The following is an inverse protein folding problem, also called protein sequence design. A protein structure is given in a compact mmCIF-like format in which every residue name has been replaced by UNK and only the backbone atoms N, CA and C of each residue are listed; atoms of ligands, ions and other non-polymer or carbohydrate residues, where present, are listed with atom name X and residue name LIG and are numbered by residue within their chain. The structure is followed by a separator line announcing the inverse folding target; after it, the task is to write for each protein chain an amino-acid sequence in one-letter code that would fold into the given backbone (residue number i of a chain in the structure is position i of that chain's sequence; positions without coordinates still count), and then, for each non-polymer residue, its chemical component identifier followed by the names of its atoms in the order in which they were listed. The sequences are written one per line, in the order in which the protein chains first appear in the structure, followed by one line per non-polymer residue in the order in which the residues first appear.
data_IF_918988781343
#
_entry.id   IF_918988781343
#
_cell.length_a   1.000
_cell.length_b   1.000
_cell.length_c   1.000
_cell.angle_alpha   90.00
_cell.angle_beta   90.00
_cell.angle_gamma   90.00
#
_symmetry.space_group_name_H-M   'P 1'
#
loop_
_entity.id
_entity.type
_entity.pdbx_description
1 polymer ?
#
# COMPACT_ATOMS: atom_id res chain seq x y z
N UNK A 1 -5.05 21.99 4.53
CA UNK A 1 -5.65 21.97 3.29
C UNK A 1 -5.74 20.38 3.29
N UNK A 2 -7.05 19.85 2.95
CA UNK A 2 -6.99 18.52 3.19
C UNK A 2 -7.92 18.04 1.99
N UNK A 3 -6.94 18.14 0.74
CA UNK A 3 -7.08 17.31 -0.59
C UNK A 3 -7.35 15.71 -0.73
N UNK A 4 -8.13 15.19 -0.46
CA UNK A 4 -8.44 13.75 -1.16
C UNK A 4 -7.98 13.22 -0.20
N UNK A 5 -9.02 12.91 0.89
CA UNK A 5 -8.52 11.13 1.50
C UNK A 5 -9.21 10.27 0.95
N UNK A 6 -8.46 9.43 0.29
CA UNK A 6 -8.21 8.38 -0.66
C UNK A 6 -9.30 7.08 0.46
N UNK A 7 -10.38 6.95 0.22
CA UNK A 7 -11.38 5.96 1.00
C UNK A 7 -10.69 5.27 0.96
N UNK A 8 -10.85 4.70 2.36
CA UNK A 8 -10.21 3.20 3.07
C UNK A 8 -10.43 1.87 1.95
N UNK A 9 -11.71 2.16 1.13
CA UNK A 9 -12.67 1.37 0.51
C UNK A 9 -11.91 1.46 -0.97
N UNK A 10 -10.75 2.73 -1.38
CA UNK A 10 -10.69 2.49 -2.91
C UNK A 10 -9.53 1.05 -3.66
N UNK A 11 -9.72 1.15 -4.53
CA UNK A 11 -8.89 -0.30 -5.18
C UNK A 11 -7.41 0.29 -5.13
N UNK A 12 -6.53 -1.05 -5.81
CA UNK A 12 -5.51 -0.72 -5.98
C UNK A 12 -4.90 0.44 -6.67
N UNK A 13 -5.86 0.08 -8.10
CA UNK A 13 -5.99 0.89 -9.77
C UNK A 13 -6.05 2.33 -8.87
N UNK A 14 -7.47 2.88 -8.23
CA UNK A 14 -7.80 4.03 -7.78
C UNK A 14 -6.71 4.88 -6.79
N UNK A 15 -6.19 3.99 -6.35
CA UNK A 15 -5.03 4.40 -5.35
C UNK A 15 -3.58 4.69 -5.98
N UNK A 16 -3.38 3.56 -6.93
CA UNK A 16 -1.91 4.16 -8.50
C UNK A 16 -2.76 5.74 -9.27
N UNK A 17 -3.56 5.68 -9.30
CA UNK A 17 -3.64 6.76 -10.04
C UNK A 17 -3.71 8.26 -9.30
N UNK A 18 -4.16 8.18 -8.23
CA UNK A 18 -4.41 9.40 -6.56
C UNK A 18 -2.97 9.47 -6.70
N UNK A 19 -2.37 8.59 -6.62
CA UNK A 19 -0.64 8.47 -6.30
C UNK A 19 0.14 8.90 -7.52
N UNK A 20 -0.38 9.25 -9.14
CA UNK A 20 0.17 9.46 -10.39
C UNK A 20 1.41 8.23 -10.71
N UNK A 21 0.97 7.32 -9.75
CA UNK A 21 2.50 6.62 -10.63
C UNK A 21 2.14 5.43 -11.91
N UNK A 22 3.09 5.59 -12.16
CA UNK A 22 3.37 4.57 -13.04
C UNK A 22 2.74 2.88 -12.63
N UNK A 23 3.15 1.84 -13.58
CA UNK A 23 2.98 0.58 -12.98
C UNK A 23 4.26 -0.30 -12.06
N UNK A 24 5.06 0.32 -13.07
CA UNK A 24 6.48 -0.03 -12.52
C UNK A 24 7.00 0.61 -11.32
N UNK A 25 6.27 1.61 -10.76
CA UNK A 25 6.99 2.77 -9.71
C UNK A 25 5.44 2.29 -8.48
N UNK A 26 4.31 1.95 -8.75
CA UNK A 26 3.71 1.23 -7.86
C UNK A 26 3.94 0.23 -7.49
N UNK A 27 4.56 -0.93 -8.51
CA UNK A 27 5.16 -2.46 -8.11
C UNK A 27 6.05 -2.14 -6.98
N UNK A 28 7.24 -1.02 -7.14
CA UNK A 28 8.03 -1.11 -6.64
C UNK A 28 7.86 -0.58 -4.80
N UNK A 29 7.08 0.45 -4.64
CA UNK A 29 5.99 0.92 -3.46
C UNK A 29 5.29 -0.58 -3.39
N UNK A 30 4.60 -1.76 -3.49
CA UNK A 30 4.02 -2.69 -3.49
C UNK A 30 5.22 -3.02 -2.72
N UNK A 31 6.48 -3.80 -2.91
CA UNK A 31 7.78 -4.64 -3.21
C UNK A 31 8.30 -3.68 -1.28
N UNK A 32 8.14 -2.69 -1.43
CA UNK A 32 8.52 -1.47 -0.52
C UNK A 32 8.13 -1.43 0.92
N UNK A 33 7.03 -1.55 0.58
CA UNK A 33 5.78 -1.53 2.02
C UNK A 33 5.65 -3.16 2.47
N UNK A 34 5.87 -4.16 1.28
CA UNK A 34 5.73 -5.43 2.34
C UNK A 34 6.96 -5.78 2.58
N UNK A 35 8.06 -5.27 2.17
CA UNK A 35 9.25 -5.29 2.98
C UNK A 35 9.37 -5.28 4.34
N UNK A 36 8.73 -4.05 4.73
CA UNK A 36 8.56 -3.07 5.88
C UNK A 36 7.10 -3.58 7.08
N UNK A 37 6.27 -4.39 6.09
CA UNK A 37 5.49 -4.49 6.74
C UNK A 37 5.56 -6.11 7.82
N UNK A 38 6.76 -7.01 6.73
CA UNK A 38 7.19 -8.26 7.13
C UNK A 38 8.21 -8.12 8.16
N UNK A 39 9.03 -7.34 8.23
CA UNK A 39 9.88 -6.30 9.67
C UNK A 39 8.74 -6.63 10.81
N UNK A 40 7.90 -5.46 10.52
CA UNK A 40 7.52 -5.15 11.74
C UNK A 40 6.39 -6.54 12.24
N UNK A 41 5.71 -7.29 11.21
CA UNK A 41 5.17 -8.57 11.52
C UNK A 41 6.40 -9.60 12.23
N UNK A 42 7.82 -9.51 11.73
CA UNK A 42 8.60 -10.23 12.23
C UNK A 42 8.84 -10.12 13.54
N UNK A 43 8.79 -8.65 14.56
CA UNK A 43 8.84 -8.30 15.63
C UNK A 43 7.45 -8.73 16.75
N UNK A 44 6.43 -8.43 15.55
CA UNK A 44 5.40 -7.83 16.35
C UNK A 44 3.92 -8.67 15.12
N UNK A 45 3.78 -10.44 15.22
CA UNK A 45 3.24 -10.77 14.42
C UNK A 45 1.12 -10.46 14.38
N UNK A 46 0.99 -9.38 15.66
CA UNK A 46 -0.08 -9.72 15.86
C UNK A 46 -0.67 -8.15 15.74
N UNK A 47 0.25 -7.00 15.32
CA UNK A 47 0.65 -6.17 14.71
C UNK A 47 -0.87 -5.29 14.24
N UNK A 48 -1.57 -4.25 14.65
CA UNK A 48 -2.19 -3.82 13.62
C UNK A 48 -1.65 -2.48 13.42
N UNK A 49 -1.96 -2.13 12.17
CA UNK A 49 -1.68 -0.52 11.40
C UNK A 49 -2.06 0.44 12.60
N UNK A 50 -3.86 0.52 12.92
CA UNK A 50 -4.40 1.08 14.27
C UNK A 50 -3.47 1.72 15.55
N UNK A 51 -2.72 0.28 15.88
CA UNK A 51 -2.30 0.30 17.03
C UNK A 51 -1.10 0.97 17.15
N UNK A 52 -0.43 1.03 15.65
CA UNK A 52 1.10 1.90 15.66
C UNK A 52 0.80 3.59 16.15
N UNK A 53 1.58 3.60 17.24
CA UNK A 53 1.50 5.26 17.66
C UNK A 53 2.19 5.94 15.96
N UNK A 54 1.66 7.37 16.39
CA UNK A 54 1.58 8.36 15.15
C UNK A 54 3.04 8.57 14.82
N UNK A 55 3.62 8.64 15.99
CA UNK A 55 5.41 8.70 15.75
C UNK A 55 6.18 7.78 14.38
N UNK A 56 5.63 6.11 15.35
CA UNK A 56 6.08 5.30 14.44
C UNK A 56 5.69 4.92 13.16
N UNK A 57 4.41 5.80 12.67
CA UNK A 57 3.72 5.54 11.05
C UNK A 57 4.52 6.75 10.82
N UNK A 58 4.79 8.40 11.21
CA UNK A 58 5.61 8.85 10.14
C UNK A 58 6.93 8.43 10.16
N UNK A 59 7.92 7.70 11.08
CA UNK A 59 9.22 7.20 10.40
C UNK A 59 8.91 6.33 9.49
N UNK A 60 7.97 5.48 9.56
CA UNK A 60 7.69 4.46 8.53
C UNK A 60 6.94 4.85 7.45
N UNK A 61 6.42 6.11 7.28
CA UNK A 61 6.25 6.83 5.83
C UNK A 61 7.25 7.35 5.01
N UNK A 62 8.53 7.61 6.47
CA UNK A 62 9.67 8.52 5.67
C UNK A 62 10.70 7.60 5.19
N UNK A 63 10.32 6.02 5.76
CA UNK A 63 11.15 5.29 5.83
C UNK A 63 10.85 4.63 3.78
N UNK A 64 9.92 4.76 3.93
CA UNK A 64 8.83 4.40 2.20
C UNK A 64 9.24 5.26 1.13
N UNK A 65 9.13 6.62 1.81
CA UNK A 65 9.63 7.38 0.78
C UNK A 65 11.09 7.95 0.40
N UNK A 66 11.75 7.76 1.40
CA UNK A 66 13.22 7.61 1.20
C UNK A 66 13.51 6.13 0.24
N UNK A 67 13.46 5.21 0.34
CA UNK A 67 13.18 4.18 -0.68
C UNK A 67 12.50 4.69 -2.19
N UNK A 68 11.42 4.96 -1.96
CA UNK A 68 10.89 5.68 -3.42
C UNK A 68 11.96 6.51 -4.17
N UNK A 69 12.36 7.48 -2.89
CA UNK A 69 13.26 8.41 -3.87
C UNK A 69 14.69 8.18 -4.35
N UNK A 70 15.27 6.63 -3.68
CA UNK A 70 16.45 6.56 -4.29
C UNK A 70 16.01 5.84 -5.70
N UNK A 71 15.16 5.57 -5.90
CA UNK A 71 14.08 4.93 -6.87
C UNK A 71 13.53 5.55 -8.21
N UNK A 72 13.86 6.88 -7.85
CA UNK A 72 13.46 7.88 -8.47
C UNK A 72 11.88 8.13 -8.53
N UNK A 73 11.21 7.62 -7.97
CA UNK A 73 9.68 7.39 -7.58
C UNK A 73 9.10 8.54 -6.70
N UNK A 74 8.40 9.45 -7.37
CA UNK A 74 7.36 10.16 -6.41
C UNK A 74 7.52 9.24 -5.08
N UNK A 75 7.32 10.78 -4.25
CA UNK A 75 6.94 10.16 -2.85
C UNK A 75 5.27 10.19 -2.74
N UNK A 76 4.84 9.50 -1.58
CA UNK A 76 4.07 9.18 -1.45
C UNK A 76 2.94 9.93 -0.24
N UNK A 77 1.73 10.53 -0.28
CA UNK A 77 0.81 11.04 0.73
C UNK A 77 1.07 10.04 1.71
N UNK A 78 0.51 10.81 3.26
CA UNK A 78 0.06 10.00 4.09
C UNK A 78 -1.45 9.16 4.18
N UNK A 79 -2.28 9.69 2.88
CA UNK A 79 -3.53 9.01 2.97
C UNK A 79 -3.37 7.56 2.14
N UNK A 80 -2.25 8.10 1.53
CA UNK A 80 -2.28 6.64 0.63
C UNK A 80 -0.97 5.35 1.21
N UNK A 81 -0.31 6.05 2.03
CA UNK A 81 0.48 4.93 2.81
C UNK A 81 -0.61 4.51 3.85
N UNK A 82 -1.09 5.31 4.23
CA UNK A 82 -1.82 4.64 5.41
C UNK A 82 -2.94 3.67 4.74
N UNK A 83 -3.12 3.92 3.66
CA UNK A 83 -4.64 2.88 2.76
C UNK A 83 -3.78 1.73 2.76
N UNK A 84 -2.62 1.99 2.48
CA UNK A 84 -1.55 0.43 1.78
C UNK A 84 -1.03 0.03 3.44
N UNK A 85 -0.94 0.29 4.52
CA UNK A 85 -0.39 -0.29 5.57
C UNK A 85 -1.36 -0.86 6.19
N UNK A 86 -2.99 -0.32 6.39
CA UNK A 86 -4.20 -0.61 6.42
C UNK A 86 -4.65 -1.94 6.18
N UNK A 87 -4.45 -2.06 4.24
CA UNK A 87 -4.60 -3.25 4.28
C UNK A 87 -3.23 -4.56 4.06
N UNK A 88 -1.99 -4.08 4.18
CA UNK A 88 -1.07 -4.87 4.35
C UNK A 88 -0.98 -5.84 5.84
N UNK A 89 -0.66 -5.03 6.76
CA UNK A 89 -1.51 -5.17 8.54
C UNK A 89 -2.70 -5.56 8.43
N UNK A 90 -3.78 -6.18 7.39
CA UNK A 90 -4.96 -6.23 8.11
C UNK A 90 -5.07 -7.95 8.40
N UNK A 91 -5.85 -8.38 9.53
CA UNK A 91 -5.45 -9.66 10.30
C UNK A 91 -5.96 -10.86 9.31
N UNK A 92 -5.56 -11.66 9.28
CA UNK A 92 -6.13 -12.68 7.91
C UNK A 92 -7.09 -13.30 8.96
N UNK A 93 -8.36 -13.05 9.17
CA UNK A 93 -9.37 -13.50 9.68
C UNK A 93 -9.42 -14.32 8.97
N UNK A 94 -9.63 -16.13 9.16
CA UNK A 94 -10.10 -16.77 8.63
C UNK A 94 -11.41 -16.88 8.27
N UNK A 95 -11.82 -15.57 7.20
CA UNK A 95 -13.22 -16.14 6.62
C UNK A 95 -13.19 -16.87 5.19
N UNK A 96 -13.55 -18.26 5.40
CA UNK A 96 -14.02 -18.97 4.57
C UNK A 96 -14.85 -18.61 3.62
N UNK A 97 -14.89 -18.57 2.66
CA UNK A 97 -15.58 -17.97 1.25
C UNK A 97 -15.62 -16.10 0.86
N UNK A 98 -14.96 -16.40 -0.74
CA UNK A 98 -15.48 -15.33 -1.17
C UNK A 98 -14.36 -14.68 -2.13
N UNK A 99 -14.11 -15.71 -2.94
CA UNK A 99 -13.88 -14.92 -4.29
C UNK A 99 -13.73 -13.43 -4.74
N UNK A 100 -12.72 -13.42 -5.63
CA UNK A 100 -11.91 -12.44 -6.20
C UNK A 100 -12.54 -11.96 -7.51
N UNK A 101 -12.63 -10.89 -7.24
CA UNK A 101 -13.05 -9.92 -8.90
C UNK A 101 -11.38 -9.59 -9.16
N UNK A 102 -10.84 -10.65 -10.09
CA UNK A 102 -10.66 -9.78 -11.27
C UNK A 102 -9.61 -8.65 -11.56
N UNK A 103 -8.20 -9.36 -10.97
CA UNK A 103 -7.54 -8.59 -12.11
C UNK A 103 -7.31 -9.21 -13.49
N UNK A 104 -8.23 -7.68 -14.37
CA UNK A 104 -8.72 -7.54 -15.77
C UNK A 104 -7.46 -8.09 -16.71
N UNK A 105 -7.60 -9.32 -17.46
CA UNK A 105 -6.49 -9.85 -18.20
C UNK A 105 -6.31 -8.37 -19.33
N UNK A 106 -5.06 -8.69 -19.09
CA UNK A 106 -4.41 -7.82 -20.86
C UNK A 106 -5.55 -8.70 -22.10
N UNK A 107 -6.44 -7.68 -22.60
CA UNK A 107 -6.12 -8.35 -23.99
C UNK A 107 -5.20 -8.40 -25.15
N UNK A 108 -4.82 -9.48 -25.45
CA UNK A 108 -3.90 -9.83 -26.10
C UNK A 108 -4.28 -9.15 -27.75
N UNK A 109 -3.72 -8.93 -28.77
CA UNK A 109 -3.50 -9.39 -30.06
C UNK A 109 -4.52 -9.37 -30.77
N UNK A 110 -4.09 -8.84 -32.24
CA UNK A 110 -4.64 -8.84 -33.37
C UNK A 110 -5.90 -8.53 -34.22
N UNK A 111 -5.64 -8.14 -34.92
CA UNK A 111 -5.90 -8.25 -36.20
C UNK A 111 -4.98 -7.46 -37.27
#
# INVERSE_FOLDING_TARGET
MDAFDLHQKASPNEARIYAKHTEAQWARFYEITKKIVHDLQSENADLKWLSVEWSNREEIRNKVNAELTKDNIPEVNYSLFKWRMTRALKPRTKSKGKETPESKPATSGSS
#
